data_IF_013715485599
#
_entry.id   IF_013715485599
#
_cell.length_a   1.000
_cell.length_b   1.000
_cell.length_c   1.000
_cell.angle_alpha   90.00
_cell.angle_beta   90.00
_cell.angle_gamma   90.00
#
_symmetry.space_group_name_H-M   'P 1'
#
loop_
_entity.id
_entity.type
_entity.pdbx_description
1 polymer ?
#
# COMPACT_ATOMS: atom_id res chain seq x y z
N UNK A 1 22.11 23.20 27.29
CA UNK A 1 21.58 23.14 25.93
C UNK A 1 20.56 23.77 25.28
N UNK A 2 21.11 24.55 24.21
CA UNK A 2 19.91 25.37 23.48
C UNK A 2 19.14 24.49 22.60
N UNK A 3 18.11 25.07 23.30
CA UNK A 3 16.86 24.52 22.60
C UNK A 3 16.58 25.75 20.87
N UNK A 4 17.13 24.60 19.86
CA UNK A 4 17.28 25.91 18.37
C UNK A 4 15.75 25.67 18.19
N UNK A 5 14.65 26.81 18.59
CA UNK A 5 13.32 26.25 17.68
C UNK A 5 13.32 26.55 16.42
N UNK A 6 13.33 25.85 15.68
CA UNK A 6 13.50 25.88 14.40
C UNK A 6 12.08 26.58 13.71
N UNK A 7 12.05 27.73 13.19
CA UNK A 7 10.86 28.78 12.51
C UNK A 7 10.69 28.29 11.42
N UNK A 8 9.41 27.92 11.02
CA UNK A 8 8.99 27.08 10.00
C UNK A 8 7.93 28.66 9.48
N UNK A 9 7.87 29.02 7.89
CA UNK A 9 6.95 29.48 7.41
C UNK A 9 5.86 29.19 6.98
N UNK A 10 4.57 29.50 7.26
CA UNK A 10 3.33 28.66 6.43
C UNK A 10 2.82 29.54 5.68
N UNK A 11 2.64 29.41 4.81
CA UNK A 11 1.50 29.96 3.46
C UNK A 11 0.43 29.25 3.44
N UNK A 12 -0.65 30.26 3.83
CA UNK A 12 -2.19 29.76 3.57
C UNK A 12 -2.92 30.27 2.18
N UNK A 13 -3.54 29.28 1.84
CA UNK A 13 -3.93 29.48 0.12
C UNK A 13 -5.35 29.19 0.06
N UNK A 14 -6.43 29.63 -0.36
CA UNK A 14 -7.33 29.51 -0.62
C UNK A 14 -7.83 28.89 -2.05
N UNK A 15 -7.14 28.86 -3.23
CA UNK A 15 -7.57 28.19 -3.59
C UNK A 15 -6.14 27.22 -4.62
N UNK A 16 -6.72 26.32 -5.15
CA UNK A 16 -5.39 25.00 -5.62
C UNK A 16 -4.96 25.37 -6.76
N UNK A 17 -5.07 26.07 -7.85
CA UNK A 17 -4.54 26.63 -8.93
C UNK A 17 -3.44 27.84 -8.39
N UNK A 18 -3.73 28.54 -7.14
CA UNK A 18 -2.49 29.42 -6.80
C UNK A 18 -1.45 28.50 -5.78
N UNK A 19 -1.62 27.78 -5.04
CA UNK A 19 -0.77 26.78 -4.04
C UNK A 19 -0.33 26.25 -5.13
N UNK A 20 -0.74 25.54 -6.48
CA UNK A 20 0.33 24.22 -7.35
C UNK A 20 1.18 25.44 -7.76
N UNK A 21 0.38 26.82 -8.58
CA UNK A 21 1.93 27.70 -8.97
C UNK A 21 2.97 28.65 -8.14
N UNK A 22 2.29 28.50 -7.03
CA UNK A 22 3.06 29.08 -5.39
C UNK A 22 4.01 27.78 -5.17
N UNK A 23 3.62 26.39 -5.28
CA UNK A 23 4.40 25.87 -5.14
C UNK A 23 6.10 25.29 -6.45
N UNK A 24 5.38 25.50 -7.68
CA UNK A 24 6.52 25.69 -8.33
C UNK A 24 7.41 26.64 -8.41
N UNK A 25 6.70 27.88 -7.79
CA UNK A 25 7.48 29.47 -7.93
C UNK A 25 8.47 29.04 -6.91
N UNK A 26 8.45 28.57 -5.73
CA UNK A 26 9.12 28.80 -4.90
C UNK A 26 10.07 27.34 -4.98
N UNK A 27 9.33 26.41 -5.50
CA UNK A 27 10.77 24.72 -5.35
C UNK A 27 11.89 25.55 -6.42
N UNK A 28 11.44 26.55 -8.26
CA UNK A 28 12.20 26.93 -8.56
C UNK A 28 13.21 27.95 -8.55
N UNK A 29 12.90 28.29 -7.06
CA UNK A 29 14.00 29.24 -6.19
C UNK A 29 14.50 28.43 -5.52
N UNK A 30 14.88 27.36 -5.56
CA UNK A 30 15.96 26.44 -5.26
C UNK A 30 15.13 26.23 -3.17
N UNK A 31 14.12 26.60 -2.80
CA UNK A 31 13.80 26.99 -1.35
C UNK A 31 13.14 25.01 -1.17
N UNK A 32 13.52 24.44 0.09
CA UNK A 32 13.15 23.21 0.10
C UNK A 32 11.88 23.31 1.10
N UNK A 33 10.12 23.01 0.31
CA UNK A 33 9.43 22.62 1.00
C UNK A 33 9.27 21.40 1.94
N UNK A 34 9.07 21.48 2.73
CA UNK A 34 8.95 20.36 3.70
C UNK A 34 7.64 19.50 3.47
N UNK A 35 6.17 20.25 3.88
CA UNK A 35 4.89 19.18 3.71
C UNK A 35 3.95 20.15 3.17
N UNK A 36 3.30 19.78 2.35
CA UNK A 36 2.06 20.76 1.64
C UNK A 36 0.80 20.17 2.22
N UNK A 37 -0.05 20.62 3.17
CA UNK A 37 -1.34 20.37 3.95
C UNK A 37 -2.60 20.81 2.83
N UNK A 38 -3.31 19.89 2.29
CA UNK A 38 -4.72 19.88 1.78
C UNK A 38 -5.71 18.80 1.63
N UNK A 39 -7.07 19.48 2.03
CA UNK A 39 -7.84 18.76 2.62
C UNK A 39 -8.77 17.97 1.55
N UNK A 40 -8.12 17.77 0.52
CA UNK A 40 -8.54 16.62 -0.77
C UNK A 40 -7.57 17.02 -1.61
N UNK A 41 -7.17 15.67 -2.41
CA UNK A 41 -5.79 15.16 -3.14
C UNK A 41 -6.08 16.32 -4.43
N UNK A 42 -4.87 17.15 -4.50
CA UNK A 42 -5.01 17.95 -5.49
C UNK A 42 -4.14 17.23 -6.67
N UNK A 43 -4.50 17.20 -8.28
CA UNK A 43 -3.59 17.06 -9.03
C UNK A 43 -2.60 17.43 -9.38
N UNK A 44 -1.55 16.66 -9.79
CA UNK A 44 -0.03 17.30 -10.36
C UNK A 44 0.45 18.07 -8.87
N UNK A 45 0.18 17.66 -7.71
CA UNK A 45 0.92 18.61 -6.87
C UNK A 45 2.07 17.34 -6.40
N UNK A 46 1.90 16.20 -6.35
CA UNK A 46 3.09 15.06 -6.48
C UNK A 46 4.00 15.14 -7.30
N UNK A 47 3.95 15.38 -8.62
CA UNK A 47 4.75 16.12 -9.76
C UNK A 47 5.60 17.47 -9.69
N UNK A 48 4.66 18.22 -9.39
CA UNK A 48 4.92 20.01 -8.85
C UNK A 48 6.12 19.90 -7.62
N UNK A 49 5.51 18.86 -6.26
CA UNK A 49 6.51 18.37 -4.85
C UNK A 49 8.03 17.78 -5.64
N UNK A 50 7.95 16.87 -6.26
CA UNK A 50 9.10 16.20 -7.14
C UNK A 50 8.85 14.63 -6.26
N UNK A 51 7.85 14.52 -5.95
CA UNK A 51 7.94 13.20 -4.88
C UNK A 51 8.16 11.98 -5.81
N UNK A 52 8.65 10.78 -5.40
CA UNK A 52 9.06 9.68 -6.05
C UNK A 52 7.89 8.56 -5.74
N UNK A 53 7.54 8.11 -6.82
CA UNK A 53 6.48 7.35 -6.50
C UNK A 53 6.72 6.04 -5.55
N UNK A 54 5.70 5.83 -5.08
CA UNK A 54 5.30 4.89 -4.24
C UNK A 54 5.55 3.47 -4.00
N UNK A 55 6.12 3.10 -3.14
CA UNK A 55 6.44 1.08 -3.34
C UNK A 55 5.51 0.81 -3.04
N UNK A 56 4.28 0.96 -2.72
CA UNK A 56 2.94 -0.02 -1.92
C UNK A 56 3.14 -0.80 -3.00
N UNK A 57 2.50 -0.77 -4.60
CA UNK A 57 2.15 -1.82 -5.15
C UNK A 57 2.90 -3.20 -5.45
N UNK A 58 4.26 -2.74 -4.88
CA UNK A 58 5.20 -3.74 -4.58
C UNK A 58 5.09 -5.06 -3.49
N UNK A 59 4.69 -4.23 -2.28
CA UNK A 59 4.22 -4.54 -1.73
C UNK A 59 3.33 -5.55 -0.72
N UNK A 60 2.57 -4.74 -2.32
CA UNK A 60 0.89 -5.70 -2.42
C UNK A 60 1.22 -6.92 -3.28
N UNK A 61 2.21 -6.48 -4.29
CA UNK A 61 2.34 -8.17 -4.89
C UNK A 61 2.66 -9.43 -4.48
N UNK A 62 3.90 -8.81 -3.09
CA UNK A 62 4.27 -9.75 -2.05
C UNK A 62 3.47 -10.59 -1.33
N UNK A 63 2.50 -10.25 -0.77
CA UNK A 63 1.82 -10.23 -0.35
C UNK A 63 0.56 -10.89 -0.90
N UNK A 64 -0.01 -11.21 -1.79
CA UNK A 64 -0.28 -11.61 -2.75
C UNK A 64 0.61 -12.84 -3.12
N UNK A 65 1.50 -12.55 -3.08
CA UNK A 65 2.37 -14.03 -3.83
C UNK A 65 2.65 -14.89 -2.61
N UNK A 66 2.33 -14.41 -1.73
CA UNK A 66 2.49 -15.35 -0.54
C UNK A 66 1.38 -15.65 0.43
N UNK A 67 0.40 -15.02 -0.10
CA UNK A 67 -1.13 -15.60 0.26
C UNK A 67 -1.55 -16.73 -1.10
N UNK A 68 -1.18 -16.83 -1.83
CA UNK A 68 -1.54 -17.90 -3.35
C UNK A 68 -0.49 -19.29 -3.02
N UNK A 69 1.36 -19.00 -2.71
CA UNK A 69 1.93 -19.80 -2.11
C UNK A 69 1.13 -20.31 -0.30
N UNK A 70 0.89 -20.04 0.23
CA UNK A 70 0.00 -20.60 1.52
C UNK A 70 -1.21 -21.02 1.05
N UNK A 71 -1.92 -20.89 0.32
CA UNK A 71 -3.31 -21.15 -0.16
C UNK A 71 -3.08 -22.45 -0.61
N UNK A 72 -2.19 -22.88 -1.94
CA UNK A 72 -1.74 -23.79 -2.58
C UNK A 72 -1.27 -24.83 -1.54
N UNK A 73 0.00 -24.37 -0.88
CA UNK A 73 0.61 -25.50 0.17
C UNK A 73 -0.33 -26.02 1.48
N UNK A 74 -1.72 -25.10 1.64
CA UNK A 74 -1.87 -25.60 2.61
C UNK A 74 -3.37 -26.64 1.91
N UNK A 75 -4.21 -26.40 0.58
CA UNK A 75 -4.49 -27.05 0.31
C UNK A 75 -4.46 -28.39 -0.49
N UNK A 76 -3.30 -28.34 -0.56
CA UNK A 76 -2.25 -29.82 -0.80
C UNK A 76 -1.55 -30.36 0.44
N UNK A 77 -1.15 -29.98 1.04
CA UNK A 77 -0.96 -30.45 2.42
C UNK A 77 -1.98 -31.44 2.88
N UNK A 78 -3.15 -30.44 3.17
CA UNK A 78 -4.52 -31.23 3.80
C UNK A 78 -5.45 -32.47 3.16
N UNK A 79 -5.47 -32.17 1.79
CA UNK A 79 -5.95 -33.01 0.66
C UNK A 79 -5.31 -34.26 -0.10
N UNK A 80 -4.17 -34.06 -0.18
CA UNK A 80 -2.84 -34.50 -0.11
C UNK A 80 -1.79 -35.70 0.52
N UNK A 81 -1.55 -34.82 1.09
CA UNK A 81 -0.81 -35.84 2.57
C UNK A 81 -1.53 -36.23 3.65
N UNK A 82 -2.17 -35.56 4.20
CA UNK A 82 -2.28 -35.67 5.91
C UNK A 82 -3.88 -36.55 5.53
N UNK A 83 -4.74 -36.03 4.91
CA UNK A 83 -5.69 -37.09 5.14
C UNK A 83 -6.71 -37.04 3.59
N UNK A 84 -5.91 -37.86 2.47
CA UNK A 84 -6.39 -38.39 1.42
C UNK A 84 -7.86 -38.72 1.60
N UNK A 85 -8.73 -37.85 1.09
CA UNK A 85 -10.24 -38.58 1.06
C UNK A 85 -10.87 -38.47 0.04
N UNK A 86 -11.61 -39.32 -0.59
CA UNK A 86 -12.21 -39.81 -1.80
C UNK A 86 -13.57 -38.96 -1.63
N UNK A 87 -13.85 -37.65 -2.08
CA UNK A 87 -15.04 -36.99 -1.79
C UNK A 87 -15.69 -36.93 -3.35
N UNK A 88 -16.80 -37.98 -3.97
CA UNK A 88 -17.70 -37.60 -4.65
C UNK A 88 -17.18 -38.55 -6.32
N UNK A 89 -16.29 -39.51 -5.86
CA UNK A 89 -15.28 -40.15 -6.85
C UNK A 89 -14.35 -39.25 -7.38
N UNK A 90 -14.45 -38.26 -7.23
CA UNK A 90 -13.30 -37.37 -7.98
C UNK A 90 -11.58 -37.88 -7.12
N UNK A 91 -10.42 -37.54 -8.22
CA UNK A 91 -8.95 -37.81 -7.32
C UNK A 91 -9.20 -36.54 -6.53
N UNK A 92 -8.01 -36.91 -5.31
CA UNK A 92 -7.77 -36.30 -4.15
C UNK A 92 -7.11 -34.58 -4.52
N UNK A 93 -6.41 -34.93 -5.79
CA UNK A 93 -5.97 -33.48 -5.88
C UNK A 93 -6.88 -32.71 -7.11
N UNK A 94 -8.13 -32.18 -7.60
CA UNK A 94 -8.46 -31.43 -8.43
C UNK A 94 -8.17 -30.05 -8.06
N UNK A 95 -7.44 -29.73 -8.78
CA UNK A 95 -7.38 -27.96 -9.56
C UNK A 95 -8.82 -27.28 -9.65
N UNK A 96 -9.63 -27.24 -10.18
CA UNK A 96 -10.37 -26.13 -10.51
C UNK A 96 -11.48 -26.03 -9.08
N UNK A 97 -11.76 -27.06 -7.72
CA UNK A 97 -12.17 -26.61 -6.49
C UNK A 97 -11.14 -25.55 -5.65
N UNK A 98 -9.97 -25.89 -6.33
CA UNK A 98 -8.99 -25.11 -5.22
C UNK A 98 -8.95 -23.60 -5.81
N UNK A 99 -8.96 -22.85 -6.67
CA UNK A 99 -9.39 -21.68 -7.30
C UNK A 99 -10.09 -20.82 -6.37
N UNK A 100 -11.26 -21.07 -5.60
CA UNK A 100 -11.87 -20.09 -5.03
C UNK A 100 -11.11 -20.16 -4.19
N UNK A 101 -10.82 -20.93 -3.35
CA UNK A 101 -10.23 -20.76 -1.73
C UNK A 101 -9.03 -20.34 -1.97
N UNK A 102 -8.17 -20.40 -3.29
CA UNK A 102 -6.73 -19.36 -3.77
C UNK A 102 -7.22 -18.08 -3.76
N UNK A 103 -7.73 -17.80 -4.77
CA UNK A 103 -8.64 -16.74 -4.75
C UNK A 103 -8.63 -15.86 -3.55
N UNK A 104 -9.72 -15.99 -2.95
CA UNK A 104 -9.85 -15.97 -1.95
C UNK A 104 -9.09 -15.44 -0.29
N UNK A 105 -8.26 -16.31 -0.22
CA UNK A 105 -6.84 -16.22 0.58
C UNK A 105 -5.83 -14.96 -0.08
N UNK A 106 -5.27 -14.86 -1.56
CA UNK A 106 -4.30 -14.05 -2.50
C UNK A 106 -5.17 -12.82 -1.75
N UNK A 107 -6.87 -12.53 -2.08
CA UNK A 107 -6.86 -11.37 -1.89
C UNK A 107 -6.95 -10.33 -0.67
N UNK A 108 -7.16 -11.57 0.28
CA UNK A 108 -7.73 -11.57 1.79
C UNK A 108 -5.77 -10.63 2.41
N UNK A 109 -5.09 -11.54 1.99
CA UNK A 109 -3.88 -11.12 2.41
C UNK A 109 -3.10 -9.92 1.87
N UNK A 110 -3.30 -9.79 0.61
CA UNK A 110 -3.10 -8.75 -0.25
C UNK A 110 -3.25 -7.58 0.64
N UNK A 111 -4.96 -7.57 0.46
CA UNK A 111 -5.58 -6.54 1.09
C UNK A 111 -4.98 -6.02 2.55
N UNK A 112 -5.07 -7.07 3.30
CA UNK A 112 -4.50 -6.82 4.97
C UNK A 112 -2.85 -6.32 4.75
N UNK A 113 -2.29 -7.10 4.12
CA UNK A 113 -0.49 -6.54 4.31
C UNK A 113 -0.71 -5.38 3.72
N UNK A 114 -1.31 -4.59 2.66
CA UNK A 114 -1.39 -3.35 1.88
C UNK A 114 -1.38 -2.10 3.34
N UNK A 115 -2.65 -2.66 3.83
CA UNK A 115 -3.31 -2.00 4.97
C UNK A 115 -2.30 -1.61 5.60
N UNK A 116 -1.26 -3.08 6.28
CA UNK A 116 -0.87 -2.69 7.11
C UNK A 116 0.82 -1.70 6.61
N UNK A 117 1.15 -2.33 5.92
CA UNK A 117 2.10 -1.33 5.29
C UNK A 117 1.87 0.21 4.85
N UNK A 118 0.72 0.39 4.81
CA UNK A 118 0.26 2.06 4.59
C UNK A 118 0.42 2.90 5.83
N UNK A 119 -0.33 1.77 6.99
CA UNK A 119 -0.20 2.53 8.26
C UNK A 119 1.16 2.58 8.79
N UNK A 120 2.02 1.97 8.18
CA UNK A 120 2.98 1.91 9.34
C UNK A 120 4.51 2.65 8.24
N UNK A 121 4.10 2.88 7.04
CA UNK A 121 4.85 3.98 6.21
C UNK A 121 4.54 5.34 6.57
N UNK A 122 3.02 5.53 6.76
CA UNK A 122 2.20 6.92 7.16
C UNK A 122 2.62 7.16 8.50
N UNK A 123 3.18 6.30 9.11
CA UNK A 123 3.35 6.43 11.05
C UNK A 123 2.15 6.26 11.49
N UNK A 124 0.97 6.31 10.74
CA UNK A 124 -0.60 6.29 11.68
C UNK A 124 -0.57 5.19 12.44
N UNK A 125 0.58 5.20 13.66
CA UNK A 125 0.58 3.87 14.55
C UNK A 125 -0.74 4.46 15.32
N UNK A 126 -1.94 3.53 15.25
CA UNK A 126 -3.06 3.49 16.27
C UNK A 126 -2.88 3.11 17.98
N UNK A 127 -2.15 3.67 18.26
CA UNK A 127 -1.39 3.46 19.36
C UNK A 127 -1.68 4.83 20.24
#
# INVERSE_FOLDING_TARGET
MSSTSEKFLVGIFDDEDILLHGVEGVRGKGVKIHEVYSPFPVHGLDEALGYKRTRLPIAAFLFGLTGTILAVTMQFWMLGFDWPMIIGGKNFVSLPPFIPVIFELTVLLSALGMVATFLIVSDMKAL
#
